data_IF_951934227847
#
_entry.id   IF_951934227847
#
_cell.length_a   1.000
_cell.length_b   1.000
_cell.length_c   1.000
_cell.angle_alpha   90.00
_cell.angle_beta   90.00
_cell.angle_gamma   90.00
#
_symmetry.space_group_name_H-M   'P 1'
#
loop_
_entity.id
_entity.type
_entity.pdbx_description
1 polymer ?
#
# COMPACT_ATOMS: atom_id res chain seq x y z
N UNK A 1 40.52 24.84 23.25
CA UNK A 1 40.67 23.24 22.58
C UNK A 1 39.24 23.58 22.14
N UNK A 2 38.70 24.63 21.47
CA UNK A 2 37.18 24.85 20.52
C UNK A 2 37.45 24.75 18.95
N UNK A 3 36.99 22.91 18.27
CA UNK A 3 37.01 22.68 17.33
C UNK A 3 35.80 23.47 16.68
N UNK A 4 35.90 24.18 16.10
CA UNK A 4 35.53 24.73 14.60
C UNK A 4 34.44 23.76 14.19
N UNK A 5 33.14 23.21 13.72
CA UNK A 5 32.28 22.76 12.81
C UNK A 5 31.71 23.55 12.04
N UNK A 6 33.36 23.73 10.85
CA UNK A 6 32.72 24.13 9.14
C UNK A 6 31.31 23.37 8.85
N UNK A 7 29.99 24.11 8.76
CA UNK A 7 29.11 23.96 7.99
C UNK A 7 29.75 23.22 6.83
N UNK A 8 29.49 22.08 6.89
CA UNK A 8 28.90 21.48 5.21
C UNK A 8 28.38 22.31 4.48
N UNK A 9 28.66 22.31 3.33
CA UNK A 9 27.46 23.08 2.10
C UNK A 9 26.83 22.11 1.73
N UNK A 10 25.78 21.71 2.27
CA UNK A 10 24.03 21.27 1.53
C UNK A 10 24.39 21.58 -0.53
N UNK A 11 24.84 20.71 -0.94
CA UNK A 11 25.05 20.70 -2.58
C UNK A 11 23.42 20.98 -2.78
N UNK A 12 23.21 22.45 -2.95
CA UNK A 12 22.37 22.66 -3.84
C UNK A 12 22.04 22.15 -5.07
N UNK A 13 20.99 20.87 -5.13
CA UNK A 13 20.79 20.45 -6.34
C UNK A 13 20.31 21.49 -7.34
N UNK A 14 20.94 22.05 -8.39
CA UNK A 14 20.20 22.54 -9.23
C UNK A 14 18.85 22.68 -9.76
N UNK A 15 18.28 23.58 -9.09
CA UNK A 15 16.65 23.62 -9.43
C UNK A 15 16.96 24.57 -10.69
N UNK A 16 16.48 23.97 -11.91
CA UNK A 16 15.86 24.28 -13.33
C UNK A 16 14.04 24.15 -13.37
N UNK A 17 13.83 24.88 -13.77
CA UNK A 17 12.02 25.10 -14.21
C UNK A 17 11.57 25.34 -12.70
N UNK A 18 10.58 26.22 -13.00
CA UNK A 18 9.58 26.50 -11.90
C UNK A 18 8.63 25.36 -11.48
N UNK A 19 8.91 24.37 -10.08
CA UNK A 19 8.70 23.59 -10.11
C UNK A 19 7.40 23.98 -9.23
N UNK A 20 6.31 24.08 -10.07
CA UNK A 20 4.95 23.70 -9.83
C UNK A 20 4.27 23.28 -8.46
N UNK A 21 3.63 23.21 -7.51
CA UNK A 21 3.32 22.70 -6.53
C UNK A 21 2.08 22.68 -6.68
N UNK A 22 1.39 21.33 -6.26
CA UNK A 22 -0.15 20.62 -6.35
C UNK A 22 -0.10 20.05 -4.70
N UNK A 23 -1.57 20.67 -4.31
CA UNK A 23 -1.82 20.04 -2.95
C UNK A 23 -2.61 18.63 -3.19
N UNK A 24 -1.79 17.57 -2.70
CA UNK A 24 -2.02 16.20 -3.23
C UNK A 24 -3.28 15.38 -2.07
N UNK A 25 -3.88 16.55 -1.02
CA UNK A 25 -4.82 15.80 0.11
C UNK A 25 -6.03 15.98 -0.85
N UNK A 26 -6.51 14.82 -1.17
CA UNK A 26 -7.90 14.60 -1.73
C UNK A 26 -9.03 14.62 -0.84
N UNK A 27 -9.52 15.92 -0.47
CA UNK A 27 -10.22 16.45 0.84
C UNK A 27 -11.19 15.54 0.74
N UNK A 28 -12.49 15.12 -0.42
CA UNK A 28 -13.84 14.48 -0.71
C UNK A 28 -13.54 13.02 -0.23
N UNK A 29 -12.44 12.65 -0.93
CA UNK A 29 -12.54 10.81 -0.10
C UNK A 29 -12.07 11.20 1.50
N UNK A 30 -11.45 12.03 2.12
CA UNK A 30 -11.23 12.40 3.53
C UNK A 30 -12.55 12.89 4.34
N UNK A 31 -13.24 13.62 3.26
CA UNK A 31 -14.54 13.55 3.90
C UNK A 31 -15.50 12.73 4.07
N UNK A 32 -15.50 11.48 2.64
CA UNK A 32 -16.45 10.25 2.81
C UNK A 32 -15.95 9.38 3.88
N UNK A 33 -14.57 9.29 4.10
CA UNK A 33 -13.66 8.27 5.01
C UNK A 33 -14.11 8.78 6.70
N UNK A 34 -14.67 10.00 6.38
CA UNK A 34 -14.52 10.52 7.69
C UNK A 34 -16.34 10.09 8.35
N UNK A 35 -17.08 10.01 7.22
CA UNK A 35 -18.59 9.80 7.53
C UNK A 35 -18.90 8.64 8.00
N UNK A 36 -17.86 7.44 7.62
CA UNK A 36 -17.84 6.08 7.29
C UNK A 36 -18.38 5.46 9.08
N UNK A 37 -19.28 4.39 8.89
CA UNK A 37 -19.54 3.71 10.03
C UNK A 37 -19.40 2.21 9.83
N UNK A 38 -19.25 1.66 10.94
CA UNK A 38 -19.23 -0.07 11.08
C UNK A 38 -17.92 -0.24 12.05
N UNK A 39 -18.10 -1.66 11.90
CA UNK A 39 -17.12 -2.04 12.73
C UNK A 39 -15.53 -2.32 12.37
N UNK A 40 -14.86 -1.62 13.25
CA UNK A 40 -13.54 -1.45 12.41
C UNK A 40 -12.99 0.22 11.84
N UNK A 41 -14.05 0.58 11.69
CA UNK A 41 -14.34 2.23 10.88
C UNK A 41 -13.56 3.27 11.78
N UNK A 42 -13.09 3.98 11.48
CA UNK A 42 -11.95 5.22 11.84
C UNK A 42 -11.19 4.71 12.83
N UNK A 43 -10.18 3.10 12.58
CA UNK A 43 -9.43 2.16 13.40
C UNK A 43 -9.65 1.96 14.64
N UNK A 44 -11.38 2.21 14.85
CA UNK A 44 -11.61 1.66 16.43
C UNK A 44 -11.12 0.13 16.60
N UNK A 45 -11.12 -0.36 17.88
CA UNK A 45 -11.24 -1.44 17.78
C UNK A 45 -12.67 -2.32 17.95
N UNK A 46 -12.24 -3.49 17.16
CA UNK A 46 -13.42 -4.20 17.14
C UNK A 46 -14.34 -5.11 17.86
N UNK A 47 -15.30 -5.14 18.46
CA UNK A 47 -16.25 -5.55 19.25
C UNK A 47 -16.35 -6.45 19.52
N UNK A 48 -14.94 -7.47 20.30
CA UNK A 48 -14.71 -8.66 20.63
C UNK A 48 -15.90 -9.44 21.12
N UNK A 49 -16.71 -10.51 20.79
CA UNK A 49 -16.89 -11.23 21.62
C UNK A 49 -16.48 -13.21 21.87
N UNK A 50 -16.83 -13.68 22.55
CA UNK A 50 -16.16 -15.39 22.88
C UNK A 50 -16.12 -15.86 21.57
N UNK A 51 -16.44 -15.80 20.36
CA UNK A 51 -16.34 -16.51 19.20
C UNK A 51 -14.62 -15.64 18.63
N UNK A 52 -14.30 -14.57 18.79
CA UNK A 52 -13.20 -13.79 18.10
C UNK A 52 -11.93 -14.57 19.06
N UNK A 53 -12.47 -14.78 20.47
CA UNK A 53 -10.85 -14.98 21.41
C UNK A 53 -10.76 -16.38 21.20
N UNK A 54 -11.40 -17.53 20.42
CA UNK A 54 -10.43 -18.69 20.08
C UNK A 54 -8.81 -18.65 19.48
N UNK A 55 -8.50 -19.43 20.22
CA UNK A 55 -6.84 -19.77 19.62
C UNK A 55 -6.51 -19.53 18.13
N UNK A 56 -7.50 -20.29 17.23
CA UNK A 56 -7.40 -20.83 16.34
C UNK A 56 -7.56 -19.51 15.58
N UNK A 57 -7.97 -18.53 15.75
CA UNK A 57 -8.22 -17.30 15.18
C UNK A 57 -6.48 -16.94 14.62
N UNK A 58 -5.21 -17.33 15.75
CA UNK A 58 -4.00 -16.52 15.53
C UNK A 58 -3.49 -17.63 14.75
N UNK A 59 -3.63 -18.87 14.77
CA UNK A 59 -2.64 -20.57 14.63
C UNK A 59 -2.10 -19.77 13.08
N UNK A 60 -2.81 -19.46 12.05
CA UNK A 60 -2.24 -19.46 10.76
C UNK A 60 -1.32 -18.35 10.26
N UNK A 61 -1.85 -16.99 10.84
CA UNK A 61 -1.41 -15.63 10.78
C UNK A 61 -0.70 -14.93 11.56
N UNK A 62 -0.65 -15.00 12.84
CA UNK A 62 0.17 -14.57 14.09
C UNK A 62 -0.82 -13.62 14.60
N UNK A 63 -2.34 -13.07 13.49
CA UNK A 63 -2.64 -12.32 13.97
C UNK A 63 -4.64 -13.03 14.07
N UNK A 64 -5.01 -12.07 14.63
CA UNK A 64 -6.28 -12.28 14.75
C UNK A 64 -7.63 -11.98 13.14
N UNK A 65 -7.22 -13.54 12.89
CA UNK A 65 -7.99 -13.79 11.35
C UNK A 65 -9.40 -13.24 11.18
N UNK A 66 -10.44 -13.75 12.02
CA UNK A 66 -11.22 -13.77 12.36
C UNK A 66 -11.91 -12.21 12.12
N UNK A 67 -11.29 -11.43 12.92
CA UNK A 67 -11.45 -10.08 13.78
C UNK A 67 -10.91 -9.36 12.05
N UNK A 68 -10.07 -9.97 11.13
CA UNK A 68 -9.72 -8.75 10.20
C UNK A 68 -11.11 -9.58 8.97
N UNK A 69 -11.28 -11.03 9.34
CA UNK A 69 -12.39 -11.06 8.19
C UNK A 69 -13.97 -10.45 8.15
N UNK A 70 -14.18 -9.87 9.46
CA UNK A 70 -15.16 -9.15 9.96
C UNK A 70 -15.03 -7.30 9.71
N UNK A 71 -14.21 -6.67 9.33
CA UNK A 71 -13.61 -5.85 9.16
C UNK A 71 -13.82 -5.38 7.81
N UNK A 72 -14.88 -4.56 6.84
CA UNK A 72 -14.28 -3.70 6.11
C UNK A 72 -12.85 -3.82 5.17
N UNK A 73 -12.72 -4.23 4.02
CA UNK A 73 -11.94 -4.46 3.14
C UNK A 73 -11.27 -2.49 2.68
N UNK A 74 -12.06 -2.19 2.65
CA UNK A 74 -11.93 -0.45 2.92
C UNK A 74 -12.49 0.15 3.80
N UNK A 75 -12.34 0.47 4.97
CA UNK A 75 -11.97 0.60 6.45
C UNK A 75 -11.35 2.17 6.23
N UNK A 76 -11.79 3.05 6.83
CA UNK A 76 -11.61 4.13 7.10
C UNK A 76 -10.35 4.00 8.62
N UNK A 77 -9.71 5.16 8.69
CA UNK A 77 -8.33 5.20 9.58
C UNK A 77 -8.95 6.43 9.45
N UNK A 78 -7.93 6.68 11.44
CA UNK A 78 -8.24 8.50 11.85
C UNK A 78 -7.34 9.02 11.09
N UNK A 79 -7.13 10.29 11.16
CA UNK A 79 -6.15 11.04 10.22
C UNK A 79 -5.30 11.73 11.68
N UNK A 80 -3.88 10.86 12.51
CA UNK A 80 -3.49 10.82 13.62
C UNK A 80 -1.83 11.92 13.17
N UNK A 81 -2.01 12.55 11.64
CA UNK A 81 -0.66 12.90 11.18
C UNK A 81 -0.22 14.05 11.96
N UNK A 82 0.64 14.98 12.05
CA UNK A 82 1.06 16.32 12.83
C UNK A 82 0.30 17.22 11.72
N UNK A 83 -0.31 18.72 12.33
CA UNK A 83 -1.19 19.26 12.11
C UNK A 83 -0.65 19.73 11.11
N UNK A 84 0.29 19.79 10.75
CA UNK A 84 1.57 20.78 9.66
C UNK A 84 1.45 20.18 8.19
N UNK A 85 0.94 18.72 8.53
CA UNK A 85 1.33 17.88 7.42
C UNK A 85 0.23 17.61 6.48
N UNK A 86 -1.22 18.41 6.93
CA UNK A 86 -2.37 18.86 5.84
C UNK A 86 -2.16 19.80 5.25
N UNK A 87 -1.29 20.83 5.44
CA UNK A 87 -0.83 22.20 5.09
C UNK A 87 0.37 21.82 3.70
N UNK A 88 0.75 20.52 3.66
CA UNK A 88 2.14 20.04 2.80
C UNK A 88 1.67 20.11 1.38
N UNK A 89 2.23 20.95 0.58
CA UNK A 89 2.13 20.48 -0.99
C UNK A 89 3.48 20.31 -1.71
N UNK A 90 3.48 19.22 -2.91
CA UNK A 90 4.50 18.82 -3.15
C UNK A 90 4.54 18.99 -5.12
N UNK A 91 5.39 18.61 -5.12
CA UNK A 91 5.82 18.66 -7.07
C UNK A 91 4.55 18.65 -7.54
N UNK A 92 3.82 18.96 -8.75
CA UNK A 92 2.85 18.96 -9.39
C UNK A 92 3.33 17.39 -10.53
N UNK A 93 4.26 17.63 -10.35
CA UNK A 93 4.99 16.52 -11.40
C UNK A 93 6.09 15.66 -10.47
N UNK A 94 5.33 13.94 -10.25
CA UNK A 94 6.21 13.07 -9.70
C UNK A 94 6.57 11.95 -10.20
N UNK A 95 7.84 11.07 -10.12
CA UNK A 95 7.59 9.82 -10.76
C UNK A 95 7.13 8.94 -10.17
N UNK A 96 6.41 8.25 -11.11
CA UNK A 96 5.60 7.69 -11.10
C UNK A 96 6.56 5.97 -10.28
N UNK A 97 5.91 5.01 -9.38
CA UNK A 97 6.05 4.11 -8.90
C UNK A 97 5.23 2.87 -9.18
N UNK A 98 6.08 1.79 -8.71
CA UNK A 98 5.85 0.51 -8.94
C UNK A 98 5.76 -0.43 -7.59
N UNK A 99 4.50 -0.76 -6.98
CA UNK A 99 3.96 -1.18 -5.74
C UNK A 99 4.51 -2.80 -5.46
N UNK A 100 5.17 -3.29 -4.91
CA UNK A 100 5.47 -4.92 -4.91
C UNK A 100 5.02 -5.13 -3.74
N UNK A 101 4.06 -5.95 -3.30
CA UNK A 101 3.75 -6.71 -2.54
C UNK A 101 4.17 -8.25 -2.33
N UNK A 102 5.00 -8.62 -1.70
CA UNK A 102 5.66 -10.00 -1.41
C UNK A 102 4.30 -10.67 -0.53
N UNK A 103 3.99 -11.54 -0.69
CA UNK A 103 3.37 -12.33 0.83
C UNK A 103 3.58 -14.04 0.42
N UNK A 104 3.67 -14.58 1.64
CA UNK A 104 3.94 -16.10 1.84
C UNK A 104 2.58 -16.60 3.02
N UNK A 105 1.45 -17.53 2.42
CA UNK A 105 0.73 -17.65 3.23
C UNK A 105 0.32 -16.68 4.30
N UNK A 106 -0.44 -15.34 3.18
CA UNK A 106 -1.07 -14.18 4.48
C UNK A 106 -2.32 -14.63 4.46
N UNK A 107 -2.93 -14.16 5.35
CA UNK A 107 -4.44 -13.65 5.29
C UNK A 107 -5.42 -13.04 3.98
N UNK A 108 -6.26 -13.58 4.01
CA UNK A 108 -6.59 -13.00 2.85
C UNK A 108 -7.79 -12.08 2.51
N UNK A 109 -8.29 -11.76 3.55
CA UNK A 109 -8.63 -9.92 4.18
C UNK A 109 -8.16 -9.14 4.82
N UNK A 110 -6.83 -9.72 4.96
CA UNK A 110 -5.36 -8.52 5.28
C UNK A 110 -4.76 -8.22 3.30
N UNK A 111 -4.03 -9.36 3.42
CA UNK A 111 -3.85 -9.14 1.80
C UNK A 111 -4.86 -8.12 0.82
N UNK A 112 -5.44 -8.64 0.98
CA UNK A 112 -6.99 -7.21 -0.28
C UNK A 112 -6.72 -6.13 0.89
N UNK A 113 -6.88 -5.75 1.99
CA UNK A 113 -7.08 -4.35 2.74
C UNK A 113 -5.54 -3.73 2.76
N UNK A 114 -5.01 -4.32 2.26
CA UNK A 114 -3.80 -3.87 1.56
C UNK A 114 -3.59 -3.51 0.47
N UNK A 115 -4.24 -4.29 -0.97
CA UNK A 115 -4.18 -4.01 -1.72
C UNK A 115 -5.61 -2.79 -2.07
N UNK A 116 -6.61 -2.48 -1.48
CA UNK A 116 -7.47 -1.87 -1.36
C UNK A 116 -7.39 -0.74 -1.11
N UNK A 117 -6.34 -0.53 0.09
CA UNK A 117 -6.19 0.95 0.45
C UNK A 117 -4.68 1.22 -0.41
N UNK A 118 -4.12 0.78 -1.24
CA UNK A 118 -2.73 1.30 -1.87
C UNK A 118 -3.74 1.86 -2.59
N UNK A 119 -5.15 1.28 -4.01
CA UNK A 119 -6.02 1.60 -4.92
C UNK A 119 -7.02 2.83 -4.68
N UNK A 120 -7.28 2.86 -3.45
CA UNK A 120 -8.10 3.82 -2.66
C UNK A 120 -7.59 5.17 -2.41
N UNK A 121 -5.96 5.14 -1.99
CA UNK A 121 -5.33 5.88 -1.22
C UNK A 121 -4.07 6.62 -2.19
N UNK A 122 -3.67 6.09 -2.77
CA UNK A 122 -2.80 6.61 -3.37
C UNK A 122 -2.83 7.23 -5.13
N UNK A 123 -2.96 7.97 -5.40
CA UNK A 123 -3.57 9.22 -6.98
C UNK A 123 -2.89 7.61 -7.99
N UNK A 124 -3.75 7.84 -8.56
CA UNK A 124 -3.99 6.92 -9.60
C UNK A 124 -2.80 7.17 -10.74
N UNK A 125 -2.72 8.46 -10.93
CA UNK A 125 -1.10 9.15 -11.63
C UNK A 125 0.02 8.61 -11.11
N UNK A 126 -0.10 8.02 -10.21
CA UNK A 126 1.55 8.27 -9.67
C UNK A 126 1.60 6.44 -9.99
N UNK A 127 1.02 5.72 -9.80
CA UNK A 127 0.77 4.40 -9.58
C UNK A 127 0.97 3.45 -11.19
N UNK A 128 2.19 3.28 -11.38
CA UNK A 128 2.50 2.59 -12.54
C UNK A 128 2.18 1.03 -12.55
N UNK A 129 1.97 0.33 -11.80
CA UNK A 129 1.76 -0.94 -11.13
C UNK A 129 1.94 -1.33 -10.18
N UNK A 130 0.45 -2.56 -9.50
CA UNK A 130 0.70 -3.18 -8.37
C UNK A 130 0.81 -4.60 -8.55
N UNK A 131 2.15 -5.26 -8.00
CA UNK A 131 2.78 -6.40 -8.20
C UNK A 131 2.95 -7.13 -6.94
N UNK A 132 1.75 -8.18 -7.11
CA UNK A 132 1.79 -9.21 -5.89
C UNK A 132 2.68 -10.07 -6.41
N UNK A 133 3.32 -10.81 -5.20
CA UNK A 133 4.66 -11.78 -5.61
C UNK A 133 4.59 -12.67 -4.35
N UNK A 134 4.00 -13.50 -5.18
CA UNK A 134 3.66 -15.19 -4.48
C UNK A 134 4.86 -15.73 -4.04
N UNK A 135 5.41 -16.05 -2.67
CA UNK A 135 6.47 -16.52 -2.33
C UNK A 135 6.40 -17.77 -1.58
N UNK A 136 5.84 -18.86 -2.79
CA UNK A 136 5.59 -19.91 -2.47
C UNK A 136 4.75 -20.05 -1.15
N UNK A 137 3.49 -20.01 -1.46
CA UNK A 137 2.59 -19.96 -0.84
C UNK A 137 1.54 -21.05 -0.55
N UNK A 138 1.94 -22.28 0.47
CA UNK A 138 1.17 -23.61 0.44
C UNK A 138 -0.56 -23.48 0.39
N UNK A 139 -0.68 -22.50 0.89
CA UNK A 139 -2.69 -22.21 1.43
C UNK A 139 -2.38 -21.71 -0.43
N UNK A 140 -2.96 -23.05 -1.00
CA UNK A 140 -3.68 -22.72 -2.36
C UNK A 140 -4.17 -21.57 -2.44
N UNK A 141 -3.89 -20.30 -2.71
CA UNK A 141 -4.82 -19.46 -3.50
C UNK A 141 -5.99 -19.53 -4.17
N UNK A 142 -6.54 -20.48 -3.81
CA UNK A 142 -8.22 -21.45 -4.54
C UNK A 142 -8.79 -19.58 -4.30
N UNK A 143 -8.94 -18.90 -5.44
CA UNK A 143 -9.45 -17.38 -5.43
C UNK A 143 -10.99 -18.52 -6.03
N UNK A 144 -11.75 -18.28 -4.59
CA UNK A 144 -12.89 -19.28 -4.52
C UNK A 144 -14.01 -18.35 -5.94
N UNK A 145 -14.10 -19.99 -6.43
CA UNK A 145 -14.79 -20.00 -7.86
C UNK A 145 -15.66 -18.82 -7.65
N UNK A 146 -15.59 -17.63 -8.20
CA UNK A 146 -15.96 -16.25 -8.24
C UNK A 146 -14.71 -15.18 -8.95
N UNK A 147 -13.54 -15.29 -9.28
CA UNK A 147 -12.26 -14.72 -9.30
C UNK A 147 -11.45 -14.97 -10.69
N UNK A 148 -11.83 -15.74 -11.61
CA UNK A 148 -11.61 -15.01 -13.07
C UNK A 148 -11.65 -13.85 -12.76
N UNK A 149 -12.77 -13.35 -12.67
CA UNK A 149 -13.96 -12.13 -12.38
C UNK A 149 -12.98 -10.79 -11.99
N UNK A 150 -11.81 -10.92 -11.12
CA UNK A 150 -11.63 -9.32 -10.92
C UNK A 150 -10.42 -8.82 -11.51
N UNK A 151 -9.40 -9.90 -12.29
CA UNK A 151 -8.94 -9.41 -13.50
C UNK A 151 -9.43 -9.42 -14.80
N UNK A 152 -10.30 -10.39 -15.59
CA UNK A 152 -11.34 -9.82 -16.24
C UNK A 152 -12.43 -8.92 -16.39
N UNK A 153 -12.76 -8.32 -15.05
CA UNK A 153 -13.87 -7.30 -15.04
C UNK A 153 -12.52 -5.76 -14.66
N UNK A 154 -11.46 -5.64 -14.63
CA UNK A 154 -11.08 -4.86 -14.80
C UNK A 154 -9.46 -4.69 -15.21
N UNK A 155 -9.20 -4.91 -16.77
CA UNK A 155 -8.19 -5.29 -17.34
C UNK A 155 -6.99 -3.65 -17.54
N UNK A 156 -7.61 -2.78 -16.90
CA UNK A 156 -7.14 -1.51 -16.93
C UNK A 156 -6.60 -1.11 -15.44
N UNK A 157 -7.28 -2.03 -14.66
CA UNK A 157 -6.37 -1.97 -12.98
C UNK A 157 -4.62 -2.26 -13.33
N UNK A 158 -3.76 -1.31 -12.47
CA UNK A 158 -2.50 -1.51 -12.32
C UNK A 158 -2.07 -2.72 -11.40
N UNK A 159 -3.16 -3.72 -11.22
CA UNK A 159 -2.35 -5.29 -10.36
C UNK A 159 -2.55 -6.33 -11.29
N UNK A 160 -1.26 -7.10 -10.70
CA UNK A 160 -0.24 -8.11 -11.57
C UNK A 160 0.10 -9.31 -10.72
N UNK A 161 -0.52 -10.10 -11.13
CA UNK A 161 0.04 -11.54 -10.03
C UNK A 161 0.99 -12.28 -10.57
N UNK A 162 2.38 -12.68 -10.15
CA UNK A 162 3.59 -13.11 -10.48
C UNK A 162 3.15 -14.52 -9.81
N UNK A 163 3.53 -15.45 -10.07
CA UNK A 163 3.43 -16.54 -10.03
C UNK A 163 4.74 -17.12 -9.92
N UNK A 164 4.99 -18.01 -8.55
CA UNK A 164 6.19 -18.25 -8.37
C UNK A 164 7.28 -18.77 -8.96
N UNK A 165 6.72 -19.77 -10.51
CA UNK A 165 7.30 -19.79 -11.78
C UNK A 165 8.15 -18.91 -12.70
N UNK A 166 7.45 -17.26 -12.62
CA UNK A 166 7.97 -16.39 -13.06
C UNK A 166 8.92 -15.36 -12.46
N UNK A 167 8.91 -15.14 -11.01
CA UNK A 167 9.70 -14.63 -10.25
C UNK A 167 11.06 -14.61 -10.41
N UNK A 168 11.75 -15.87 -10.68
CA UNK A 168 13.30 -15.97 -10.90
C UNK A 168 13.57 -15.14 -12.41
N UNK A 169 12.74 -15.09 -13.56
CA UNK A 169 12.69 -14.86 -14.85
C UNK A 169 12.50 -13.41 -14.62
N UNK A 170 11.60 -12.64 -13.63
CA UNK A 170 11.76 -11.41 -13.94
C UNK A 170 12.54 -10.78 -13.13
N UNK A 171 13.22 -11.30 -11.87
CA UNK A 171 14.15 -10.24 -11.08
C UNK A 171 15.53 -10.43 -12.02
N UNK A 172 15.54 -11.05 -12.82
CA UNK A 172 16.59 -10.71 -14.08
C UNK A 172 16.29 -9.69 -15.31
N UNK A 173 15.43 -9.60 -15.07
CA UNK A 173 14.95 -8.62 -16.12
C UNK A 173 14.77 -7.00 -15.34
N UNK A 174 14.38 -7.12 -14.19
CA UNK A 174 14.60 -5.90 -12.94
C UNK A 174 16.37 -5.60 -12.55
N UNK A 175 17.28 -6.36 -13.53
CA UNK A 175 18.77 -5.43 -13.06
C UNK A 175 18.41 -4.34 -13.57
N UNK A 176 18.36 -2.95 -12.61
CA UNK A 176 19.30 -1.78 -12.34
C UNK A 176 19.83 -1.27 -13.68
N UNK A 177 18.36 -0.21 -14.60
CA UNK A 177 18.94 0.52 -15.59
C UNK A 177 20.77 0.99 -15.02
N UNK A 178 21.41 0.77 -15.67
CA UNK A 178 22.79 1.25 -15.08
C UNK A 178 22.80 2.65 -15.57
N UNK A 179 22.75 3.06 -14.27
CA UNK A 179 23.18 4.80 -14.29
C UNK A 179 24.44 4.98 -14.88
N UNK A 180 24.61 6.12 -15.64
CA UNK A 180 25.47 6.11 -16.10
C UNK A 180 26.87 6.75 -15.37
N UNK A 181 28.07 6.02 -15.32
CA UNK A 181 29.12 5.86 -14.29
C UNK A 181 29.55 7.47 -15.19
N UNK A 182 29.72 8.31 -14.27
CA UNK A 182 30.70 9.32 -13.92
C UNK A 182 31.55 9.57 -13.17
#
# INVERSE_FOLDING_TARGET
>A
MVLDLRSHPKKKFFLGDEQKLKDWHDKETIRRDAQRVGNGEQGKPYPMTDAERVDQAYRENGFNIYVSDKISLNRSIPDIRHPNCNSKRYLETLPNTSIIIPFHNEGWSSLLRTVHSVLNRSPPELVAEIVLVDDFSDRGICWPLQSQCWFDLNPEAPLKLLPYGITCYWFSRLQIGTAPQR
#
